data_IF_088579735650
#
_entry.id   IF_088579735650
#
_cell.length_a   1.000
_cell.length_b   1.000
_cell.length_c   1.000
_cell.angle_alpha   90.00
_cell.angle_beta   90.00
_cell.angle_gamma   90.00
#
_symmetry.space_group_name_H-M   'P 1'
#
loop_
_entity.id
_entity.type
_entity.pdbx_description
1 polymer ?
#
# COMPACT_ATOMS: atom_id res chain seq x y z
N UNK A 1 -25.73 3.42 0.36
CA UNK A 1 -24.64 3.74 0.32
C UNK A 1 -23.74 2.36 -0.33
N UNK A 2 -23.69 2.51 -1.75
CA UNK A 2 -22.67 1.39 -2.81
C UNK A 2 -21.41 1.57 -2.63
N UNK A 3 -21.34 0.64 -1.54
CA UNK A 3 -19.60 0.30 -1.14
C UNK A 3 -19.30 0.59 -2.76
N UNK A 4 -18.37 1.13 -3.14
CA UNK A 4 -17.80 0.64 -5.10
C UNK A 4 -16.96 -0.54 -4.76
N UNK A 5 -17.54 -1.66 -4.57
CA UNK A 5 -16.82 -3.07 -4.84
C UNK A 5 -15.45 -2.74 -6.00
N UNK A 6 -15.61 -2.02 -6.98
CA UNK A 6 -14.27 -1.94 -7.59
C UNK A 6 -13.25 -1.13 -6.67
N UNK A 7 -13.21 -0.32 -5.97
CA UNK A 7 -12.02 0.32 -5.12
C UNK A 7 -12.33 -0.67 -3.95
N UNK A 8 -13.03 -1.30 -3.39
CA UNK A 8 -12.15 -2.40 -2.11
C UNK A 8 -11.45 -3.34 -2.97
N UNK A 9 -11.69 -3.85 -4.58
CA UNK A 9 -11.08 -4.56 -4.97
C UNK A 9 -10.11 -3.95 -5.51
N UNK A 10 -9.79 -3.02 -5.87
CA UNK A 10 -8.40 -2.33 -6.40
C UNK A 10 -7.41 -2.05 -5.21
N UNK A 11 -8.30 -1.71 -3.95
CA UNK A 11 -7.56 -1.87 -2.45
C UNK A 11 -6.55 -3.06 -1.94
N UNK A 12 -7.67 -4.17 -2.15
CA UNK A 12 -6.88 -5.29 -1.25
C UNK A 12 -5.76 -5.61 -2.84
N UNK A 13 -6.30 -5.63 -4.31
CA UNK A 13 -5.01 -6.25 -5.17
C UNK A 13 -3.62 -5.24 -5.34
N UNK A 14 -3.93 -3.67 -4.92
CA UNK A 14 -2.41 -3.41 -4.72
C UNK A 14 -1.76 -3.42 -3.71
N UNK A 15 -2.62 -3.83 -2.08
CA UNK A 15 -1.86 -4.26 -0.95
C UNK A 15 -1.24 -5.67 -1.21
N UNK A 16 -2.21 -6.64 -2.08
CA UNK A 16 -1.77 -7.42 -1.85
C UNK A 16 0.03 -7.95 -2.89
N UNK A 17 -0.49 -6.86 -4.04
CA UNK A 17 1.08 -6.73 -4.01
C UNK A 17 2.55 -6.14 -3.79
N UNK A 18 2.28 -4.68 -3.01
CA UNK A 18 2.65 -4.27 -1.93
C UNK A 18 3.44 -4.86 -1.34
N UNK A 19 2.60 -5.95 -0.32
CA UNK A 19 2.97 -6.78 0.53
C UNK A 19 4.31 -7.82 -0.53
N UNK A 20 3.45 -8.64 -1.53
CA UNK A 20 4.86 -8.96 -2.04
C UNK A 20 5.91 -8.77 -2.65
N UNK A 21 6.04 -7.93 -2.82
CA UNK A 21 7.10 -6.31 -3.34
C UNK A 21 7.68 -6.17 -2.07
N UNK A 22 7.49 -6.23 -0.97
CA UNK A 22 8.54 -5.95 0.36
C UNK A 22 8.85 -7.24 0.68
N UNK A 23 8.00 -8.10 0.76
CA UNK A 23 8.77 -9.68 0.54
C UNK A 23 10.04 -10.23 -0.35
N UNK A 24 10.18 -9.03 -1.50
CA UNK A 24 10.94 -9.87 -2.72
C UNK A 24 11.93 -8.85 -2.18
N UNK A 25 12.17 -7.91 -1.08
CA UNK A 25 13.09 -6.91 -1.02
C UNK A 25 12.84 -5.66 -2.05
N UNK A 26 11.96 -5.38 -2.56
CA UNK A 26 11.76 -4.46 -3.56
C UNK A 26 10.57 -3.28 -2.83
N UNK A 27 11.40 -2.96 -2.04
CA UNK A 27 10.67 -1.16 -1.07
C UNK A 27 10.46 -0.29 -1.41
N UNK A 28 11.47 -0.05 -3.05
CA UNK A 28 10.61 1.01 -4.38
C UNK A 28 9.32 0.91 -5.15
N UNK A 29 8.67 -0.40 -5.34
CA UNK A 29 7.62 -0.78 -6.15
C UNK A 29 6.67 -1.15 -5.08
N UNK A 30 7.02 -1.49 -4.00
CA UNK A 30 5.81 -1.60 -2.45
C UNK A 30 5.41 -0.65 -2.16
N UNK A 31 6.61 0.99 -1.94
CA UNK A 31 5.65 2.53 -1.73
C UNK A 31 5.13 2.60 -2.52
N UNK A 32 4.87 2.53 -3.76
CA UNK A 32 4.27 2.94 -5.19
C UNK A 32 2.98 2.11 -4.74
N UNK A 33 2.82 1.07 -5.08
CA UNK A 33 1.28 0.15 -4.69
C UNK A 33 0.60 0.49 -3.65
N UNK A 34 1.80 0.43 -2.34
CA UNK A 34 1.34 1.23 -0.91
C UNK A 34 0.66 2.46 -1.34
N UNK A 35 0.86 3.48 -1.79
CA UNK A 35 0.25 4.80 -2.10
C UNK A 35 -1.16 4.54 -2.75
N UNK A 36 -1.21 3.67 -3.99
CA UNK A 36 -2.36 3.13 -4.68
C UNK A 36 -3.46 2.69 -3.88
N UNK A 37 -3.13 2.02 -3.48
CA UNK A 37 -3.93 0.91 -2.45
C UNK A 37 -4.23 2.26 -1.52
N UNK A 38 -4.07 3.14 -0.75
CA UNK A 38 -4.38 4.45 0.16
C UNK A 38 -5.61 4.80 -0.75
N UNK A 39 -5.19 5.38 -2.12
CA UNK A 39 -5.80 6.09 -2.68
C UNK A 39 -7.56 5.01 -3.14
N UNK A 40 -7.46 4.57 -2.83
CA UNK A 40 -8.66 3.14 -3.12
C UNK A 40 -9.05 2.63 -1.86
N UNK A 41 -8.84 3.22 -0.59
CA UNK A 41 -9.04 2.54 0.78
C UNK A 41 -10.70 2.88 1.05
N UNK A 42 -11.04 1.84 1.78
CA UNK A 42 -13.03 2.13 1.78
C UNK A 42 -12.83 3.08 3.38
N UNK A 43 -12.23 3.18 3.81
CA UNK A 43 -11.89 3.62 5.37
C UNK A 43 -10.46 4.62 5.47
N UNK A 44 -10.41 5.40 5.97
CA UNK A 44 -9.61 6.13 6.84
C UNK A 44 -8.62 5.63 7.52
N UNK A 45 -9.22 4.63 8.14
CA UNK A 45 -7.97 3.35 8.94
C UNK A 45 -7.00 2.74 7.92
N UNK A 46 -7.70 2.03 7.05
CA UNK A 46 -7.08 1.55 5.55
C UNK A 46 -5.81 2.67 5.09
N UNK A 47 -6.08 4.21 4.67
CA UNK A 47 -5.18 4.95 4.06
C UNK A 47 -4.57 5.55 4.90
N UNK A 48 -4.94 5.34 6.47
CA UNK A 48 -3.39 5.46 7.37
C UNK A 48 -2.41 4.33 7.31
N UNK A 49 -2.93 3.39 7.20
CA UNK A 49 -2.29 2.11 7.35
C UNK A 49 -1.27 2.13 6.23
N UNK A 50 -1.77 2.43 4.88
CA UNK A 50 -1.31 2.13 3.57
C UNK A 50 0.25 3.26 3.69
N UNK A 51 0.04 4.81 4.17
CA UNK A 51 0.42 5.73 4.61
C UNK A 51 1.77 5.20 5.18
N UNK A 52 1.78 4.84 6.33
CA UNK A 52 2.53 4.10 7.48
C UNK A 52 3.49 3.53 6.37
N UNK A 53 3.16 2.22 5.54
CA UNK A 53 3.63 1.40 4.98
C UNK A 53 4.30 1.67 3.89
N UNK A 54 3.99 2.63 2.91
CA UNK A 54 4.87 3.84 1.85
C UNK A 54 5.82 4.14 2.95
N UNK A 55 5.96 5.08 3.41
CA UNK A 55 6.52 5.72 4.80
C UNK A 55 7.98 4.54 5.66
N UNK A 56 7.57 3.38 5.97
CA UNK A 56 8.46 2.45 6.13
C UNK A 56 9.18 1.73 4.65
N UNK A 57 8.74 1.47 3.47
CA UNK A 57 9.30 1.41 2.56
C UNK A 57 10.35 2.21 1.84
N UNK A 58 9.67 3.62 2.11
CA UNK A 58 10.84 5.06 1.79
C UNK A 58 11.99 4.57 2.67
N UNK A 59 11.74 4.94 4.20
CA UNK A 59 12.95 4.49 5.04
C UNK A 59 13.59 3.22 4.67
N UNK A 60 13.13 2.02 4.49
CA UNK A 60 14.12 1.11 4.75
C UNK A 60 14.82 1.30 2.87
N UNK A 61 14.03 1.68 1.72
CA UNK A 61 15.11 2.42 0.62
C UNK A 61 16.49 2.96 1.00
N UNK A 62 16.03 4.00 1.84
CA UNK A 62 17.39 5.47 2.16
C UNK A 62 18.05 5.05 3.09
N UNK A 63 17.55 3.89 3.79
CA UNK A 63 18.97 3.87 5.43
C UNK A 63 18.02 2.16 5.66
N UNK A 64 18.92 1.21 4.45
CA UNK A 64 18.66 -0.34 5.01
C UNK A 64 19.27 -0.71 6.31
N UNK A 65 18.54 -1.73 6.91
CA UNK A 65 19.08 -1.36 8.52
C UNK A 65 20.48 -1.66 8.74
#
# INVERSE_FOLDING_TARGET
>A
MHKNINQLERFKYYSELAAKSERQGDYSTAKTHWQVAGMNAPNLANNEWCKHRAAFCERVVKKPF
#
